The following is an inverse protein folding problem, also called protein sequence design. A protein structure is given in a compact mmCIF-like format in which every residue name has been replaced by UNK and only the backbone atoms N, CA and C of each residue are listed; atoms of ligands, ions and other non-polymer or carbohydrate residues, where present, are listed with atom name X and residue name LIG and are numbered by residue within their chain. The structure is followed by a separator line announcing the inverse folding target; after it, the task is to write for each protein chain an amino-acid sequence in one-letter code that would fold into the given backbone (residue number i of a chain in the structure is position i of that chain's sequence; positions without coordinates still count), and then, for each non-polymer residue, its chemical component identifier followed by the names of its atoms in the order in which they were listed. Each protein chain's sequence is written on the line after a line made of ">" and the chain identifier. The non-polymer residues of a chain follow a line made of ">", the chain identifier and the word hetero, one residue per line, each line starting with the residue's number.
data_IF_478156941945
#
_entry.id   IF_478156941945
#
_cell.length_a   1.000
_cell.length_b   1.000
_cell.length_c   1.000
_cell.angle_alpha   90.00
_cell.angle_beta   90.00
_cell.angle_gamma   90.00
#
_symmetry.space_group_name_H-M   'P 1'
#
loop_
_entity.id
_entity.type
_entity.pdbx_description
1 polymer ?
#
# COMPACT_ATOMS: atom_id res chain seq x y z
N UNK A 1 3.28 16.19 -6.65
CA UNK A 1 1.93 16.90 -6.80
C UNK A 1 0.87 16.14 -7.54
N UNK A 2 -0.48 16.96 -6.64
CA UNK A 2 -1.49 15.96 -6.80
C UNK A 2 -2.42 16.82 -8.02
N UNK A 3 -2.83 16.11 -9.07
CA UNK A 3 -3.66 16.03 -10.23
C UNK A 3 -4.58 17.06 -9.90
N UNK A 4 -5.48 17.06 -8.75
CA UNK A 4 -5.93 17.59 -8.09
C UNK A 4 -6.04 19.15 -7.81
N UNK A 5 -4.52 19.45 -7.27
CA UNK A 5 -4.61 20.96 -7.22
C UNK A 5 -4.12 21.71 -8.72
N UNK A 6 -4.69 20.84 -9.84
CA UNK A 6 -3.84 21.72 -10.70
C UNK A 6 -5.31 21.95 -12.16
N UNK A 7 -6.34 21.28 -11.21
CA UNK A 7 -8.29 21.07 -12.04
C UNK A 7 -8.61 21.96 -11.80
N UNK A 8 -8.97 23.40 -12.40
CA UNK A 8 -9.79 23.91 -12.33
C UNK A 8 -11.57 23.64 -11.77
N UNK A 9 -11.89 22.76 -12.54
CA UNK A 9 -12.90 22.15 -12.58
C UNK A 9 -12.98 20.11 -11.85
N UNK A 10 -12.91 20.57 -11.19
CA UNK A 10 -13.05 19.15 -9.96
C UNK A 10 -13.99 18.33 -10.99
N UNK A 11 -14.52 18.35 -11.21
CA UNK A 11 -15.97 17.14 -11.95
C UNK A 11 -15.43 16.41 -13.21
N UNK A 12 -14.55 16.99 -13.68
CA UNK A 12 -13.79 16.63 -14.70
C UNK A 12 -13.12 15.23 -14.08
N UNK A 13 -12.54 14.94 -12.89
CA UNK A 13 -11.83 13.83 -12.26
C UNK A 13 -12.69 13.21 -12.08
N UNK A 14 -13.84 13.06 -12.13
CA UNK A 14 -15.01 11.90 -11.44
C UNK A 14 -15.02 10.97 -12.93
N UNK A 15 -14.26 11.52 -13.94
CA UNK A 15 -14.27 10.48 -15.26
C UNK A 15 -12.59 9.55 -15.61
N UNK A 16 -11.78 10.36 -14.68
CA UNK A 16 -10.47 9.63 -13.99
C UNK A 16 -10.57 8.17 -13.27
N UNK A 17 -9.73 7.46 -13.85
CA UNK A 17 -9.67 5.91 -13.60
C UNK A 17 -8.24 5.61 -13.31
N UNK A 18 -7.65 5.08 -12.16
CA UNK A 18 -6.50 5.12 -12.27
C UNK A 18 -5.96 4.10 -11.08
N UNK A 19 -4.85 3.06 -11.25
CA UNK A 19 -4.66 2.46 -9.91
C UNK A 19 -3.68 3.10 -9.16
N UNK A 20 -3.91 2.32 -8.08
CA UNK A 20 -2.80 2.99 -6.52
C UNK A 20 -2.86 1.44 -5.84
N UNK A 21 -1.57 1.68 -5.08
CA UNK A 21 -1.55 0.22 -4.41
C UNK A 21 -1.60 0.95 -2.73
N UNK A 22 -2.90 1.85 -2.37
CA UNK A 22 -3.46 1.89 -1.20
C UNK A 22 -4.41 2.50 -1.39
N UNK A 23 -5.68 2.48 -0.30
CA UNK A 23 -6.74 3.24 -0.49
C UNK A 23 -6.61 3.52 1.31
N UNK A 24 -6.40 4.92 1.24
CA UNK A 24 -6.19 5.57 3.04
C UNK A 24 -7.57 5.67 3.21
N UNK A 25 -8.98 5.64 3.03
CA UNK A 25 -10.62 5.45 3.00
C UNK A 25 -10.46 3.86 3.54
N UNK A 26 -9.73 3.17 3.44
CA UNK A 26 -9.88 1.69 4.13
C UNK A 26 -10.25 1.16 5.60
N UNK A 27 -10.88 0.86 5.92
CA UNK A 27 -11.63 0.70 7.33
C UNK A 27 -10.85 -0.68 7.87
N UNK A 28 -9.87 -1.24 7.56
CA UNK A 28 -9.43 -2.36 8.08
C UNK A 28 -8.49 -2.11 9.46
N UNK A 29 -8.07 -2.67 10.37
CA UNK A 29 -7.58 -2.59 10.97
C UNK A 29 -6.05 -2.35 11.19
N UNK A 30 -5.27 -2.83 10.12
CA UNK A 30 -4.01 -2.74 10.02
C UNK A 30 -3.70 -1.05 9.17
N UNK A 31 -4.86 -1.05 8.21
CA UNK A 31 -4.53 0.24 7.95
C UNK A 31 -4.83 1.56 8.94
N UNK A 32 -5.73 1.48 9.57
CA UNK A 32 -6.42 2.35 10.60
C UNK A 32 -5.03 2.72 11.68
N UNK A 33 -4.67 1.54 11.98
CA UNK A 33 -3.21 1.42 12.85
C UNK A 33 -1.82 1.92 11.87
N UNK A 34 -1.56 1.62 10.90
CA UNK A 34 -0.99 2.49 10.30
C UNK A 34 -1.00 3.73 10.05
N UNK A 35 -2.39 4.98 9.96
CA UNK A 35 -2.54 6.06 9.81
C UNK A 35 -2.76 6.75 10.96
N UNK A 36 -2.83 5.86 11.89
CA UNK A 36 -2.95 6.71 13.26
C UNK A 36 -0.88 6.80 14.06
N UNK A 37 -0.66 5.85 13.67
CA UNK A 37 1.28 6.02 13.54
C UNK A 37 1.87 6.80 13.09
N UNK A 38 1.24 6.78 11.83
CA UNK A 38 2.17 8.11 10.97
C UNK A 38 1.87 9.25 11.16
N UNK A 39 0.68 9.65 11.97
CA UNK A 39 -0.18 10.84 12.41
C UNK A 39 0.58 11.42 13.70
N UNK A 40 1.00 10.01 14.48
CA UNK A 40 1.48 10.68 15.42
C UNK A 40 2.87 10.97 15.56
N UNK A 41 3.81 9.89 13.89
CA UNK A 41 5.21 10.35 14.03
C UNK A 41 5.53 11.81 13.38
N UNK A 42 4.27 11.80 12.46
CA UNK A 42 4.89 12.83 11.37
C UNK A 42 3.83 14.54 11.33
N UNK A 43 2.66 14.55 12.91
CA UNK A 43 2.05 15.47 12.54
C UNK A 43 1.22 15.42 11.50
N UNK A 44 1.16 14.46 10.47
CA UNK A 44 0.65 14.60 8.77
C UNK A 44 -0.34 13.50 8.71
N UNK A 45 -1.21 13.52 7.79
CA UNK A 45 -1.86 12.09 7.28
C UNK A 45 -0.99 11.61 6.17
N UNK A 46 -1.42 10.57 6.24
CA UNK A 46 -0.71 9.77 4.54
C UNK A 46 -1.59 10.20 3.48
N UNK A 47 -0.95 10.78 2.44
CA UNK A 47 -1.59 11.19 1.19
C UNK A 47 -0.90 10.84 0.29
N UNK A 48 0.48 9.76 0.16
CA UNK A 48 0.96 9.51 -0.67
C UNK A 48 0.76 7.75 -0.32
N UNK A 49 0.69 6.93 -1.55
CA UNK A 49 0.54 5.56 -1.40
C UNK A 49 2.20 5.00 -1.20
N UNK A 50 3.16 5.50 -1.73
CA UNK A 50 4.48 5.23 -1.52
C UNK A 50 4.89 5.10 0.39
N UNK A 51 4.28 5.82 1.00
CA UNK A 51 4.83 5.57 2.61
C UNK A 51 3.81 4.27 2.56
N UNK A 52 3.02 3.69 2.11
CA UNK A 52 2.73 2.59 2.55
C UNK A 52 3.17 1.72 2.35
N UNK A 53 3.63 1.68 0.89
CA UNK A 53 4.86 0.56 0.26
C UNK A 53 6.05 0.59 1.12
N UNK A 54 6.61 1.66 1.46
CA UNK A 54 7.74 1.68 2.03
C UNK A 54 7.81 1.25 3.21
N UNK A 55 6.67 1.14 3.99
CA UNK A 55 5.86 0.34 5.22
C UNK A 55 5.89 -0.78 5.11
N UNK A 56 5.46 -1.30 4.19
CA UNK A 56 5.31 -2.79 3.84
C UNK A 56 6.39 -3.57 3.70
N UNK A 57 7.33 -2.83 3.15
CA UNK A 57 8.94 -3.09 2.47
C UNK A 57 9.89 -3.35 3.59
N UNK A 58 9.72 -2.41 4.57
CA UNK A 58 9.80 -2.67 5.83
C UNK A 58 9.18 -3.93 6.98
N UNK A 59 8.09 -3.78 6.71
CA UNK A 59 7.48 -5.28 7.31
C UNK A 59 8.22 -5.95 6.75
N UNK A 60 7.64 -6.94 5.82
CA UNK A 60 8.28 -7.93 5.09
C UNK A 60 9.59 -8.68 5.61
N UNK A 61 10.83 -7.37 5.46
CA UNK A 61 12.11 -7.44 5.72
C UNK A 61 12.43 -7.98 7.44
N UNK A 62 11.35 -7.29 7.92
CA UNK A 62 11.47 -7.62 9.66
C UNK A 62 11.04 -8.69 10.31
N UNK A 63 10.19 -9.51 9.37
CA UNK A 63 9.00 -10.89 9.23
C UNK A 63 10.43 -11.46 9.23
N UNK A 64 10.76 -11.75 7.75
CA UNK A 64 11.27 -13.00 7.53
C UNK A 64 12.84 -12.53 8.21
N UNK A 65 13.47 -11.84 8.95
CA UNK A 65 14.48 -11.42 9.70
C UNK A 65 13.75 -12.53 11.10
N UNK A 66 13.28 -12.44 11.33
CA UNK A 66 12.39 -12.67 12.30
C UNK A 66 11.94 -14.47 11.79
N UNK A 67 11.60 -14.30 11.08
CA UNK A 67 11.34 -16.08 10.51
C UNK A 67 12.61 -16.40 10.76
N UNK A 68 13.18 -16.21 9.68
CA UNK A 68 15.34 -16.77 9.89
C UNK A 68 15.99 -17.13 10.93
N UNK A 69 15.30 -16.00 11.93
CA UNK A 69 16.03 -16.75 13.43
C UNK A 69 17.59 -15.95 13.30
N UNK A 70 18.10 -15.35 12.13
CA UNK A 70 19.13 -14.81 11.63
C UNK A 70 19.17 -14.07 11.01
N UNK A 71 20.45 -13.46 11.03
CA UNK A 71 20.96 -12.54 10.25
C UNK A 71 21.32 -12.33 8.50
N UNK A 72 21.57 -13.90 8.42
CA UNK A 72 22.55 -14.24 6.91
C UNK A 72 21.39 -14.11 6.17
N UNK A 73 22.27 -13.77 5.15
CA UNK A 73 20.91 -12.81 3.89
C UNK A 73 20.47 -13.95 2.98
N UNK A 74 20.98 -15.30 3.02
CA UNK A 74 20.29 -15.97 2.01
C UNK A 74 18.92 -16.45 2.99
N UNK A 75 19.23 -16.66 4.05
CA UNK A 75 17.90 -17.33 4.93
C UNK A 75 16.97 -16.13 5.01
N UNK A 76 17.31 -15.25 5.05
CA UNK A 76 16.14 -14.04 5.23
C UNK A 76 15.62 -13.96 3.81
N UNK A 77 16.57 -13.88 2.55
CA UNK A 77 15.55 -13.89 1.29
C UNK A 77 14.76 -15.65 1.05
N UNK A 78 15.39 -16.56 1.51
CA UNK A 78 14.42 -17.14 1.33
C UNK A 78 13.42 -17.61 2.65
N UNK A 79 13.46 -16.66 3.19
CA UNK A 79 11.93 -16.58 4.49
C UNK A 79 10.85 -15.20 3.65
N UNK A 80 11.55 -14.08 2.64
CA UNK A 80 10.69 -13.48 1.76
C UNK A 80 9.96 -14.02 0.69
N UNK A 81 10.88 -15.45 0.05
CA UNK A 81 10.67 -15.91 -1.25
C UNK A 81 9.24 -16.69 -1.24
N UNK A 82 9.17 -17.54 0.06
CA UNK A 82 8.69 -18.92 0.38
C UNK A 82 7.58 -18.00 1.09
N UNK A 83 7.53 -16.97 1.89
CA UNK A 83 6.51 -16.20 3.12
C UNK A 83 5.25 -15.41 2.35
N UNK A 84 4.17 -15.46 3.30
CA UNK A 84 2.95 -14.19 3.06
C UNK A 84 3.03 -13.04 4.10
N UNK A 85 2.57 -12.18 3.83
CA UNK A 85 2.88 -11.25 4.57
C UNK A 85 1.99 -10.34 4.81
N UNK A 86 1.02 -10.14 5.83
CA UNK A 86 -0.31 -8.98 5.64
C UNK A 86 0.40 -7.37 5.53
N UNK A 87 0.19 -6.92 4.57
CA UNK A 87 0.63 -5.50 4.39
C UNK A 87 -0.19 -4.64 4.93
N UNK A 88 -0.31 -3.06 4.78
CA UNK A 88 -1.31 -2.03 4.74
C UNK A 88 -1.61 -2.07 3.02
N UNK A 89 -1.37 -2.31 2.25
CA UNK A 89 -1.35 -2.65 1.12
C UNK A 89 -2.06 -3.57 0.10
N UNK A 90 -1.51 -4.73 0.72
CA UNK A 90 -2.56 -6.04 0.64
C UNK A 90 -1.63 -7.09 1.50
N UNK A 91 -2.50 -8.05 1.44
CA UNK A 91 -1.28 -9.70 1.13
C UNK A 91 -0.32 -9.31 0.21
N UNK A 92 1.13 -9.87 0.68
CA UNK A 92 2.35 -9.98 -0.30
C UNK A 92 2.28 -11.25 -0.09
N UNK A 93 2.60 -11.38 -1.17
CA UNK A 93 3.94 -12.95 -1.70
C UNK A 93 4.43 -12.59 -2.84
N UNK A 94 5.24 -13.48 -3.31
CA UNK A 94 6.10 -13.51 -4.75
C UNK A 94 6.21 -14.30 -5.58
N UNK A 95 6.42 -14.25 -6.13
CA UNK A 95 6.45 -15.23 -7.80
C UNK A 95 8.13 -15.83 -7.78
N UNK A 96 8.45 -16.51 -8.73
CA UNK A 96 9.01 -17.14 -9.45
C UNK A 96 10.66 -16.38 -9.70
N UNK A 97 9.78 -15.38 -10.20
CA UNK A 97 10.79 -14.04 -10.69
C UNK A 97 11.58 -12.75 -9.69
N UNK A 98 10.26 -13.18 -8.30
CA UNK A 98 10.61 -12.27 -7.18
C UNK A 98 9.82 -10.81 -7.35
N UNK A 99 8.98 -10.79 -8.22
CA UNK A 99 7.88 -10.00 -8.43
C UNK A 99 6.97 -10.00 -6.91
N UNK A 100 6.44 -9.23 -6.71
CA UNK A 100 5.58 -8.84 -5.67
C UNK A 100 4.02 -8.93 -6.26
N UNK A 101 3.73 -10.58 -6.13
CA UNK A 101 2.24 -10.54 -6.34
C UNK A 101 1.39 -10.10 -4.84
N UNK A 102 0.49 -8.73 -5.53
CA UNK A 102 -0.43 -8.34 -4.54
C UNK A 102 -1.51 -7.89 -5.29
N UNK A 103 -2.66 -7.12 -4.49
CA UNK A 103 -3.44 -6.08 -5.39
C UNK A 103 -3.50 -5.14 -5.81
N UNK A 104 -4.19 -4.44 -6.41
CA UNK A 104 -4.17 -3.18 -6.75
C UNK A 104 -5.85 -2.37 -6.53
N UNK A 105 -5.71 -1.55 -6.56
CA UNK A 105 -6.70 -0.86 -6.33
C UNK A 105 -6.83 0.20 -7.33
N UNK A 106 -8.20 0.23 -7.53
CA UNK A 106 -8.62 0.52 -8.85
C UNK A 106 -9.82 1.80 -8.33
N UNK A 107 -9.37 3.34 -8.39
CA UNK A 107 -9.77 4.38 -7.70
C UNK A 107 -9.99 5.27 -8.67
N UNK A 108 -10.99 6.26 -8.26
CA UNK A 108 -11.69 7.58 -9.03
C UNK A 108 -11.60 8.66 -8.23
N UNK A 109 -12.13 9.87 -8.27
CA UNK A 109 -12.01 11.34 -7.47
C UNK A 109 -13.77 11.08 -7.41
N UNK A 110 -14.12 11.84 -6.30
CA UNK A 110 -15.37 12.42 -6.31
C UNK A 110 -15.57 13.94 -6.88
N UNK A 111 -17.02 14.67 -7.30
CA UNK A 111 -17.01 16.18 -7.70
C UNK A 111 -16.18 16.84 -6.59
N UNK A 112 -15.62 16.73 -5.86
CA UNK A 112 -15.05 17.33 -4.75
C UNK A 112 -13.53 16.99 -5.20
N UNK A 113 -13.02 16.26 -5.70
CA UNK A 113 -11.52 15.93 -5.88
C UNK A 113 -11.05 14.76 -4.80
N UNK A 114 -11.77 14.08 -4.20
CA UNK A 114 -11.11 13.17 -3.09
C UNK A 114 -11.25 12.16 -3.55
N UNK A 115 -10.23 11.34 -3.17
CA UNK A 115 -9.52 9.85 -3.81
C UNK A 115 -11.24 8.70 -3.33
N UNK A 116 -11.44 7.92 -4.39
CA UNK A 116 -12.74 7.19 -4.39
C UNK A 116 -12.58 5.90 -4.58
N UNK A 117 -12.59 4.76 -3.93
CA UNK A 117 -12.20 3.54 -4.03
C UNK A 117 -13.95 2.99 -4.85
N UNK A 118 -12.79 1.78 -5.78
CA UNK A 118 -14.33 1.75 -6.53
C UNK A 118 -14.00 0.10 -7.03
N UNK A 119 -12.73 -0.78 -7.42
CA UNK A 119 -12.68 -2.14 -7.00
C UNK A 119 -11.26 -2.62 -6.70
N UNK A 120 -11.23 -3.55 -5.95
CA UNK A 120 -9.68 -4.06 -6.01
C UNK A 120 -9.89 -5.22 -6.85
N UNK A 121 -8.55 -5.35 -7.37
CA UNK A 121 -7.65 -6.01 -8.71
C UNK A 121 -6.75 -6.83 -7.76
N UNK A 122 -6.95 -8.25 -8.32
CA UNK A 122 -5.84 -9.18 -7.50
C UNK A 122 -6.46 -10.35 -6.42
N UNK A 123 -4.99 -11.35 -5.97
CA UNK A 123 -5.75 -12.65 -4.83
C UNK A 123 -6.07 -11.83 -4.54
N UNK A 124 -7.24 -12.27 -4.20
CA UNK A 124 -8.24 -12.67 -3.00
C UNK A 124 -7.80 -13.35 -1.86
#
# INVERSE_FOLDING_TARGET
>A
SNIVDFMTDKKLLTKVVYCDHFDANSETEIVKKFKADFKAKYGTDVTLSFSATAYDAALVICQAILRAGSTDKAAIVEQIKTGTFDGVTSTITFDDHNDPIKSAFIMTFDESGNKTFIELLGNE
#
